data_IF_044341288638
#
_entry.id   IF_044341288638
#
_cell.length_a   1.000
_cell.length_b   1.000
_cell.length_c   1.000
_cell.angle_alpha   90.00
_cell.angle_beta   90.00
_cell.angle_gamma   90.00
#
_symmetry.space_group_name_H-M   'P 1'
#
loop_
_entity.id
_entity.type
_entity.pdbx_description
1 polymer ?
#
# COMPACT_ATOMS: atom_id res chain seq x y z
N UNK A 1 35.07 48.91 -3.59
CA UNK A 1 33.41 48.44 -4.25
C UNK A 1 33.49 46.89 -4.16
N UNK A 2 34.16 46.10 -3.48
CA UNK A 2 34.24 44.54 -3.68
C UNK A 2 33.52 43.86 -3.14
N UNK A 3 32.57 44.01 -2.16
CA UNK A 3 32.10 43.62 -0.74
C UNK A 3 30.65 43.18 -1.49
N UNK A 4 29.91 43.82 -1.93
CA UNK A 4 28.71 43.71 -2.33
C UNK A 4 28.22 43.02 -3.27
N UNK A 5 29.17 42.64 -4.37
CA UNK A 5 28.95 41.62 -5.61
C UNK A 5 29.38 40.58 -5.06
N UNK A 6 30.14 40.11 -3.89
CA UNK A 6 30.17 39.13 -3.84
C UNK A 6 28.76 38.55 -2.85
N UNK A 7 28.15 39.26 -2.01
CA UNK A 7 26.83 39.02 -1.03
C UNK A 7 25.83 38.77 -2.25
N UNK A 8 25.73 39.38 -3.52
CA UNK A 8 24.61 39.36 -4.38
C UNK A 8 24.81 37.94 -5.04
N UNK A 9 26.14 37.53 -5.50
CA UNK A 9 26.47 36.37 -6.20
C UNK A 9 25.94 35.39 -5.39
N UNK A 10 26.55 35.05 -4.22
CA UNK A 10 25.67 33.90 -2.60
C UNK A 10 24.76 34.16 -2.67
N UNK A 11 23.98 35.38 -2.68
CA UNK A 11 22.33 35.17 -2.36
C UNK A 11 21.95 34.73 -3.73
N UNK A 12 22.37 34.80 -4.57
CA UNK A 12 21.39 34.13 -6.15
C UNK A 12 21.95 33.24 -6.35
N UNK A 13 23.12 32.89 -6.07
CA UNK A 13 23.53 31.05 -6.02
C UNK A 13 22.57 30.21 -4.81
N UNK A 14 22.20 30.73 -3.56
CA UNK A 14 21.50 30.30 -3.21
C UNK A 14 20.24 30.06 -3.13
N UNK A 15 19.35 31.05 -4.11
CA UNK A 15 18.21 30.87 -4.63
C UNK A 15 18.01 30.19 -5.79
N UNK A 16 19.12 30.18 -6.41
CA UNK A 16 19.41 29.16 -7.87
C UNK A 16 19.08 27.99 -7.13
N UNK A 17 19.75 27.30 -6.10
CA UNK A 17 20.47 26.02 -5.74
C UNK A 17 18.53 25.94 -4.45
N UNK A 18 18.30 26.87 -3.81
CA UNK A 18 16.93 26.35 -3.64
C UNK A 18 15.79 26.29 -4.77
N UNK A 19 15.81 26.91 -5.73
CA UNK A 19 14.68 26.66 -6.56
C UNK A 19 14.74 25.32 -7.35
N UNK A 20 16.26 25.21 -8.10
CA UNK A 20 16.22 23.15 -8.28
C UNK A 20 16.35 22.67 -7.48
N UNK A 21 16.32 22.69 -5.88
CA UNK A 21 16.13 21.53 -5.33
C UNK A 21 14.59 21.56 -4.92
N UNK A 22 13.59 22.43 -4.90
CA UNK A 22 12.12 22.69 -4.01
C UNK A 22 11.74 21.81 -5.78
N UNK A 23 12.25 22.14 -6.99
CA UNK A 23 11.60 21.75 -8.38
C UNK A 23 12.02 19.75 -8.33
N UNK A 24 13.21 19.25 -7.72
CA UNK A 24 13.46 17.82 -7.78
C UNK A 24 12.47 17.35 -6.27
N UNK A 25 12.27 18.28 -5.29
CA UNK A 25 11.62 17.72 -4.39
C UNK A 25 9.96 17.54 -4.70
N UNK A 26 9.55 18.23 -5.29
CA UNK A 26 8.13 18.23 -6.49
C UNK A 26 8.35 16.95 -7.51
N UNK A 27 9.07 16.87 -8.07
CA UNK A 27 9.37 15.62 -9.33
C UNK A 27 9.48 14.55 -8.49
N UNK A 28 10.00 14.48 -7.34
CA UNK A 28 10.31 13.20 -6.58
C UNK A 28 8.96 12.78 -6.27
N UNK A 29 7.80 13.89 -5.31
CA UNK A 29 6.54 13.25 -4.89
C UNK A 29 5.44 12.88 -6.39
N UNK A 30 5.52 13.03 -7.43
CA UNK A 30 5.17 12.89 -8.68
C UNK A 30 5.82 11.34 -9.11
N UNK A 31 6.89 11.08 -9.43
CA UNK A 31 7.69 9.95 -9.68
C UNK A 31 7.58 8.61 -8.52
N UNK A 32 7.21 9.01 -7.27
CA UNK A 32 7.18 8.25 -6.41
C UNK A 32 5.23 7.95 -6.60
N UNK A 33 4.49 8.58 -6.86
CA UNK A 33 3.13 8.19 -7.37
C UNK A 33 3.04 7.01 -8.74
N UNK A 34 4.09 7.70 -9.79
CA UNK A 34 4.05 7.05 -10.93
C UNK A 34 4.75 5.48 -10.68
N UNK A 35 5.46 4.85 -9.41
CA UNK A 35 6.29 4.30 -9.19
C UNK A 35 7.63 3.85 -10.24
N UNK A 36 7.83 5.45 -10.55
CA UNK A 36 9.47 5.33 -11.26
C UNK A 36 10.48 5.53 -10.27
N UNK A 37 11.11 4.27 -10.85
CA UNK A 37 12.91 4.30 -10.13
C UNK A 37 13.60 5.19 -10.63
N UNK A 38 13.83 4.79 -11.81
CA UNK A 38 14.68 5.99 -12.74
C UNK A 38 14.48 7.19 -11.93
N UNK A 39 13.17 7.84 -11.98
CA UNK A 39 12.73 9.35 -11.39
C UNK A 39 12.88 9.59 -9.95
N UNK A 40 13.06 8.33 -9.12
CA UNK A 40 13.46 8.53 -8.12
C UNK A 40 14.75 8.79 -7.47
N UNK A 41 15.44 7.99 -8.10
CA UNK A 41 16.99 8.15 -7.65
C UNK A 41 17.46 9.39 -8.82
N UNK A 42 17.27 10.05 -10.11
CA UNK A 42 17.58 11.40 -10.49
C UNK A 42 16.98 12.36 -9.34
N UNK A 43 16.11 12.38 -8.71
CA UNK A 43 15.80 13.49 -7.97
C UNK A 43 17.06 12.97 -6.34
N UNK A 44 17.25 11.75 -6.08
CA UNK A 44 18.16 11.50 -5.02
C UNK A 44 19.46 12.05 -5.59
N UNK A 45 19.93 11.80 -6.58
CA UNK A 45 21.29 12.40 -7.13
C UNK A 45 21.06 13.89 -7.15
N UNK A 46 20.36 14.57 -7.44
CA UNK A 46 20.54 15.99 -7.60
C UNK A 46 20.07 16.61 -6.05
N UNK A 47 20.38 15.57 -4.82
CA UNK A 47 20.50 16.86 -4.00
C UNK A 47 19.28 16.18 -2.61
N UNK A 48 17.76 15.62 -3.10
CA UNK A 48 17.32 15.48 -2.66
C UNK A 48 17.17 14.25 -1.55
N UNK A 49 17.03 14.55 -0.08
CA UNK A 49 17.08 13.66 0.42
C UNK A 49 16.16 12.51 0.75
N UNK A 50 16.54 11.12 0.85
CA UNK A 50 15.23 10.06 0.70
C UNK A 50 15.09 10.44 2.33
N UNK A 51 15.38 10.76 3.58
CA UNK A 51 15.39 11.34 4.36
C UNK A 51 14.10 12.23 4.79
N UNK A 52 13.82 13.01 3.65
CA UNK A 52 13.17 14.32 3.92
C UNK A 52 11.56 14.05 3.92
N UNK A 53 11.19 15.01 4.72
CA UNK A 53 9.45 14.76 5.12
C UNK A 53 8.65 15.27 3.91
N UNK A 54 7.24 14.63 3.93
CA UNK A 54 6.57 15.74 3.21
C UNK A 54 5.19 15.45 3.96
N UNK A 55 4.54 16.06 4.16
CA UNK A 55 2.79 16.37 4.80
C UNK A 55 3.45 16.08 6.56
N UNK A 56 4.51 16.28 6.91
CA UNK A 56 4.63 16.23 8.33
C UNK A 56 4.92 14.57 8.50
N UNK A 57 5.22 13.61 7.48
CA UNK A 57 5.63 12.01 7.70
C UNK A 57 6.79 12.18 6.90
N UNK A 58 7.87 11.09 6.95
CA UNK A 58 8.82 10.96 6.09
C UNK A 58 8.43 10.55 5.01
N UNK A 59 9.11 11.05 3.96
CA UNK A 59 8.85 11.13 2.41
C UNK A 59 8.36 9.17 1.97
N UNK A 60 9.12 8.61 2.31
CA UNK A 60 9.01 7.01 2.19
C UNK A 60 7.52 6.68 2.16
N UNK A 61 6.79 7.29 3.40
CA UNK A 61 5.72 6.69 3.74
C UNK A 61 4.50 7.29 2.21
N UNK A 62 4.73 8.10 1.28
CA UNK A 62 4.05 8.37 0.34
C UNK A 62 3.91 7.65 -0.34
N UNK A 63 5.00 6.22 -0.93
CA UNK A 63 4.88 5.43 -1.53
C UNK A 63 3.83 3.92 -1.15
N UNK A 64 3.52 4.01 -0.01
CA UNK A 64 2.50 3.52 1.32
C UNK A 64 0.96 4.10 1.05
N UNK A 65 1.14 5.44 0.74
CA UNK A 65 -0.15 6.46 0.77
C UNK A 65 -0.43 6.41 -0.70
N UNK A 66 0.17 6.46 -1.75
CA UNK A 66 -0.08 7.03 -3.33
C UNK A 66 -1.23 5.95 -3.76
N UNK A 67 -1.64 5.81 -5.18
CA UNK A 67 -3.02 4.89 -5.33
C UNK A 67 -2.26 4.04 -6.37
N UNK A 68 -0.98 4.15 -6.53
CA UNK A 68 -0.29 3.02 -7.62
C UNK A 68 -0.21 1.94 -6.86
N UNK A 69 -0.64 1.09 -7.42
CA UNK A 69 -0.26 -0.45 -7.03
C UNK A 69 0.42 -1.18 -8.40
N UNK A 70 1.74 -1.37 -8.06
CA UNK A 70 2.60 -2.02 -9.03
C UNK A 70 3.69 -2.94 -8.67
N UNK A 71 3.84 -3.48 -9.32
CA UNK A 71 5.23 -4.76 -9.07
C UNK A 71 6.24 -3.65 -8.90
N UNK A 72 6.75 -2.52 -9.18
CA UNK A 72 7.82 -1.75 -8.98
C UNK A 72 7.68 -0.90 -7.27
N UNK A 73 7.00 -1.02 -6.83
CA UNK A 73 7.14 -0.87 -5.32
C UNK A 73 7.80 -1.31 -4.30
N UNK A 74 8.33 -2.36 -4.45
CA UNK A 74 9.99 -2.89 -3.63
C UNK A 74 11.18 -2.11 -4.58
N UNK A 75 11.13 -1.85 -5.65
CA UNK A 75 12.53 -1.13 -6.63
C UNK A 75 11.83 0.24 -5.91
N UNK A 76 11.07 0.89 -5.71
CA UNK A 76 10.95 2.05 -5.27
C UNK A 76 11.81 2.32 -4.28
N UNK A 77 10.84 1.64 -3.02
CA UNK A 77 11.60 1.09 -1.45
C UNK A 77 13.36 0.99 -1.75
N UNK A 78 13.68 0.30 -2.47
CA UNK A 78 14.85 -0.32 -2.73
C UNK A 78 15.91 1.16 -3.30
N UNK A 79 15.16 2.01 -3.88
CA UNK A 79 15.99 2.91 -4.02
C UNK A 79 16.09 4.23 -2.90
N UNK A 80 14.97 4.28 -2.14
CA UNK A 80 15.52 4.76 -0.60
C UNK A 80 16.61 4.49 -0.32
N UNK A 81 16.68 3.10 -0.39
CA UNK A 81 17.71 2.32 1.17
C UNK A 81 19.15 2.55 0.13
N UNK A 82 18.79 2.19 -1.14
CA UNK A 82 20.24 2.85 -1.98
C UNK A 82 20.99 3.87 -1.35
N UNK A 83 20.16 5.13 -1.20
CA UNK A 83 20.26 6.03 -1.39
C UNK A 83 20.57 6.36 0.35
N UNK A 84 20.52 5.65 1.27
CA UNK A 84 21.00 5.80 2.45
C UNK A 84 19.55 6.14 3.59
N UNK A 85 18.68 5.57 3.11
CA UNK A 85 17.41 5.67 3.80
C UNK A 85 17.92 5.51 5.44
N UNK A 86 17.64 6.27 6.34
CA UNK A 86 17.53 5.88 8.10
C UNK A 86 16.16 5.08 8.15
N UNK A 87 15.89 4.16 8.21
CA UNK A 87 14.80 3.10 8.29
C UNK A 87 14.63 2.40 9.51
N UNK A 88 13.91 3.12 11.02
CA UNK A 88 14.61 2.36 12.14
C UNK A 88 13.86 0.87 11.82
N UNK A 89 12.55 0.63 12.03
CA UNK A 89 11.70 -0.24 12.02
C UNK A 89 12.18 -1.29 10.97
N UNK A 90 13.49 -2.19 10.82
CA UNK A 90 14.36 -3.14 9.86
C UNK A 90 13.15 -4.36 9.50
N UNK A 91 11.99 -4.97 10.24
CA UNK A 91 11.19 -5.70 10.05
C UNK A 91 9.97 -5.26 9.43
N UNK A 92 9.57 -3.93 9.58
CA UNK A 92 8.58 -3.90 8.30
C UNK A 92 9.28 -3.06 7.11
N UNK A 93 10.76 -2.68 7.62
CA UNK A 93 11.54 -2.18 5.98
C UNK A 93 11.73 -3.61 5.06
N UNK A 94 11.66 -5.15 5.52
CA UNK A 94 12.02 -6.33 4.97
C UNK A 94 10.58 -6.29 4.06
N UNK A 95 9.31 -6.30 5.00
CA UNK A 95 8.10 -6.25 4.09
C UNK A 95 8.05 -5.34 2.78
N UNK A 96 8.41 -4.56 3.75
CA UNK A 96 8.45 -3.38 2.11
C UNK A 96 8.72 -3.36 0.56
N UNK A 97 10.36 -4.06 0.83
CA UNK A 97 11.31 -4.69 0.46
C UNK A 97 10.85 -5.91 -0.51
N UNK A 98 10.00 -6.93 0.08
CA UNK A 98 9.59 -8.05 -0.36
C UNK A 98 10.73 -9.31 -0.19
N UNK A 99 11.64 -8.46 1.09
CA UNK A 99 13.04 -9.50 1.46
C UNK A 99 12.27 -10.65 2.47
N UNK A 100 12.33 -11.50 2.27
CA UNK A 100 11.98 -12.59 2.53
C UNK A 100 12.88 -13.25 3.32
N UNK A 101 14.15 -12.72 3.06
CA UNK A 101 15.79 -13.45 3.70
C UNK A 101 15.49 -12.36 5.33
N UNK A 102 15.80 -11.16 5.20
CA UNK A 102 16.04 -10.52 6.25
C UNK A 102 15.16 -10.60 6.85
N UNK A 103 13.65 -10.51 6.47
CA UNK A 103 12.39 -10.96 7.49
C UNK A 103 12.46 -12.19 7.92
N UNK A 104 12.60 -13.32 7.47
CA UNK A 104 13.06 -14.55 8.40
C UNK A 104 14.09 -14.51 9.41
N UNK A 105 15.25 -14.00 9.23
CA UNK A 105 16.17 -13.35 10.32
C UNK A 105 16.02 -12.10 11.28
N UNK A 106 15.51 -11.36 10.96
CA UNK A 106 14.59 -10.49 12.25
C UNK A 106 14.09 -10.80 13.27
N UNK A 107 12.54 -12.20 12.52
CA UNK A 107 11.59 -12.91 12.72
C UNK A 107 12.18 -13.91 13.83
N UNK A 108 13.21 -14.31 13.98
CA UNK A 108 14.17 -15.28 14.20
C UNK A 108 14.54 -14.98 15.75
N UNK A 109 15.21 -13.67 15.51
CA UNK A 109 15.70 -12.83 16.38
C UNK A 109 14.60 -12.20 17.74
N UNK A 110 13.65 -11.62 16.95
CA UNK A 110 12.40 -10.92 17.74
C UNK A 110 11.21 -11.86 16.74
N UNK A 111 10.46 -12.72 18.00
CA UNK A 111 9.57 -13.66 17.39
C UNK A 111 8.23 -12.95 17.50
N UNK A 112 8.09 -11.90 18.44
CA UNK A 112 6.66 -11.46 19.57
C UNK A 112 6.72 -10.26 17.89
N UNK A 113 7.90 -9.46 17.18
CA UNK A 113 7.47 -8.53 16.22
C UNK A 113 6.61 -9.61 14.97
N UNK A 114 6.12 -10.96 14.68
CA UNK A 114 4.92 -11.12 13.97
C UNK A 114 3.70 -10.72 14.41
N UNK A 115 3.59 -9.88 15.79
CA UNK A 115 2.05 -9.30 16.27
C UNK A 115 2.17 -7.80 15.96
N UNK A 116 3.31 -7.26 16.20
CA UNK A 116 3.41 -6.03 16.16
C UNK A 116 2.45 -5.45 15.31
N UNK A 117 1.76 -4.70 15.60
CA UNK A 117 0.57 -3.58 15.15
C UNK A 117 1.50 -2.30 14.09
N UNK A 118 0.56 -1.88 12.87
CA UNK A 118 1.34 -0.72 12.32
C UNK A 118 -0.09 0.03 11.68
N UNK A 119 0.32 1.48 11.72
CA UNK A 119 -0.87 2.53 11.04
C UNK A 119 0.24 3.07 9.97
N UNK A 120 -0.41 2.61 8.78
CA UNK A 120 -0.21 3.72 7.25
C UNK A 120 -1.03 4.42 6.98
N UNK A 121 -0.77 5.24 6.18
CA UNK A 121 -1.68 6.34 5.23
C UNK A 121 -1.52 5.30 3.79
N UNK A 122 -2.87 4.85 3.61
CA UNK A 122 -3.41 4.57 2.32
C UNK A 122 -4.67 4.49 1.60
N UNK A 123 -4.15 4.74 0.16
CA UNK A 123 -5.23 5.10 -0.65
C UNK A 123 -6.72 4.46 -1.01
N UNK A 124 -6.39 3.14 -0.51
CA UNK A 124 -7.78 2.32 -0.58
C UNK A 124 -8.04 1.95 0.71
N UNK A 125 -7.97 0.25 1.02
CA UNK A 125 -8.17 -0.61 2.00
C UNK A 125 -7.68 0.34 3.43
N UNK A 126 -8.38 0.77 4.62
CA UNK A 126 -7.16 1.44 5.95
C UNK A 126 -6.24 0.31 6.10
N UNK A 127 -5.21 0.61 6.51
CA UNK A 127 -3.74 0.57 7.12
C UNK A 127 -4.19 0.94 8.20
N UNK A 128 -5.01 0.93 9.30
CA UNK A 128 -5.10 1.22 10.52
C UNK A 128 -4.86 -0.11 11.70
N UNK A 129 -3.84 -0.05 12.43
CA UNK A 129 -3.74 -1.25 13.19
C UNK A 129 -3.96 -2.29 12.72
N UNK A 130 -2.82 -2.50 12.26
CA UNK A 130 -2.86 -3.50 10.75
C UNK A 130 -1.74 -4.81 11.46
N UNK A 131 -1.19 -5.88 11.10
CA UNK A 131 -0.07 -6.51 11.12
C UNK A 131 0.60 -6.41 10.00
N UNK A 132 1.64 -7.26 9.44
CA UNK A 132 2.28 -7.05 8.61
C UNK A 132 1.92 -7.96 7.71
N UNK A 133 0.78 -8.95 7.63
CA UNK A 133 0.23 -9.97 6.46
C UNK A 133 -1.09 -8.77 5.24
N UNK A 134 -1.83 -7.73 6.84
CA UNK A 134 -2.22 -7.05 5.51
C UNK A 134 -1.25 -6.02 4.67
N UNK A 135 -0.33 -5.66 5.04
CA UNK A 135 0.89 -5.13 4.31
C UNK A 135 1.58 -5.83 3.52
N UNK A 136 1.51 -6.93 3.53
CA UNK A 136 2.07 -7.93 2.21
C UNK A 136 0.62 -8.32 1.59
N UNK A 137 0.05 -8.20 1.78
CA UNK A 137 -1.41 -7.95 1.16
C UNK A 137 -1.96 -6.81 0.12
N UNK A 138 -1.34 -5.75 0.63
CA UNK A 138 -1.83 -4.50 0.41
C UNK A 138 -0.57 -4.69 -1.10
N UNK A 139 -0.03 -4.80 -0.93
CA UNK A 139 1.48 -4.53 -1.91
C UNK A 139 1.89 -6.09 -2.78
N UNK A 140 1.20 -6.91 -2.53
CA UNK A 140 1.31 -8.53 -3.48
C UNK A 140 2.80 -8.54 -2.57
N UNK A 141 2.97 -8.67 -1.76
CA UNK A 141 4.31 -9.73 -1.56
C UNK A 141 4.18 -10.82 -0.59
N UNK A 142 4.19 -11.53 -1.51
CA UNK A 142 3.53 -13.13 -1.18
C UNK A 142 5.08 -13.81 -0.32
N UNK A 143 5.97 -13.91 -0.91
CA UNK A 143 7.53 -14.36 -0.16
C UNK A 143 7.26 -13.70 1.37
N UNK A 144 7.16 -12.63 1.31
CA UNK A 144 6.99 -11.90 3.05
C UNK A 144 6.20 -12.37 3.69
N UNK A 145 4.58 -12.98 2.78
CA UNK A 145 3.79 -13.18 3.57
C UNK A 145 3.73 -14.93 4.20
N UNK A 146 4.73 -15.48 3.17
CA UNK A 146 4.92 -16.69 3.68
C UNK A 146 6.05 -17.19 4.94
N UNK A 147 6.81 -16.08 5.06
CA UNK A 147 7.77 -16.24 5.98
C UNK A 147 6.70 -15.69 7.26
N UNK A 148 5.70 -14.79 7.33
CA UNK A 148 4.97 -14.62 8.36
C UNK A 148 4.56 -15.17 8.82
N UNK A 149 3.62 -16.71 7.88
CA UNK A 149 2.74 -17.29 8.24
C UNK A 149 3.85 -18.58 8.64
N UNK A 150 5.10 -18.76 8.32
CA UNK A 150 5.73 -19.71 8.76
C UNK A 150 6.08 -19.32 10.36
N UNK A 151 6.28 -17.97 10.56
CA UNK A 151 6.61 -18.09 12.35
C UNK A 151 5.29 -17.64 12.74
N UNK A 152 4.16 -18.00 12.35
CA UNK A 152 3.02 -17.95 13.11
C UNK A 152 1.73 -16.94 12.91
N UNK A 153 2.17 -16.04 12.01
CA UNK A 153 1.40 -15.10 11.69
C UNK A 153 -0.41 -15.89 11.17
N UNK A 154 -1.25 -15.08 11.81
CA UNK A 154 -2.71 -15.95 11.34
C UNK A 154 -3.33 -15.12 10.28
N UNK A 155 -3.65 -15.78 9.14
CA UNK A 155 -4.37 -14.88 7.76
C UNK A 155 -5.23 -14.62 8.10
N UNK A 156 -6.21 -14.61 9.48
CA UNK A 156 -7.68 -14.11 9.93
C UNK A 156 -7.36 -13.06 11.43
N UNK A 157 -6.40 -12.39 10.97
CA UNK A 157 -5.33 -11.44 12.14
C UNK A 157 -7.28 -10.21 11.87
N UNK A 158 -7.40 -9.68 12.65
CA UNK A 158 -8.06 -8.18 12.50
C UNK A 158 -7.40 -7.81 12.62
N UNK A 159 -7.65 -6.56 11.33
CA UNK A 159 -7.36 -4.72 11.67
C UNK A 159 -7.71 -4.09 13.04
N UNK A 160 -7.27 -3.38 13.54
CA UNK A 160 -8.05 -2.08 14.67
C UNK A 160 -9.42 -1.95 13.94
N UNK A 161 -10.12 -1.18 15.01
CA UNK A 161 -11.33 -0.47 14.42
C UNK A 161 -11.35 0.75 15.32
N UNK A 162 -12.28 1.56 14.46
CA UNK A 162 -12.13 3.27 15.28
C UNK A 162 -12.85 3.39 16.32
N UNK A 163 -13.61 4.36 16.68
CA UNK A 163 -13.94 5.15 17.61
C UNK A 163 -15.73 4.69 17.26
N UNK A 164 -15.92 4.55 15.85
CA UNK A 164 -17.18 4.69 15.41
C UNK A 164 -17.40 2.45 14.76
N UNK A 165 -16.56 2.31 15.35
CA UNK A 165 -16.44 0.66 15.07
C UNK A 165 -16.37 0.20 13.65
N UNK A 166 -15.93 1.25 12.78
CA UNK A 166 -15.42 0.62 11.62
C UNK A 166 -13.78 -0.34 11.38
N UNK A 167 -13.69 -0.65 10.98
CA UNK A 167 -12.37 -1.70 10.45
C UNK A 167 -12.51 -2.91 11.05
N UNK A 168 -11.69 -3.85 11.35
CA UNK A 168 -11.94 -5.41 11.61
C UNK A 168 -11.31 -6.41 10.54
N UNK A 169 -11.26 -5.73 9.42
CA UNK A 169 -10.94 -6.12 7.98
C UNK A 169 -9.78 -7.03 8.65
N UNK A 170 -9.93 -8.56 7.81
CA UNK A 170 -9.12 -9.53 7.51
C UNK A 170 -7.79 -8.89 6.24
N UNK A 171 -6.67 -9.83 6.30
CA UNK A 171 -5.42 -9.44 5.29
C UNK A 171 -6.31 -9.24 3.45
N UNK A 172 -7.10 -10.40 3.89
CA UNK A 172 -7.70 -11.00 2.86
C UNK A 172 -8.64 -9.99 1.76
N UNK A 173 -9.24 -8.77 2.56
CA UNK A 173 -9.69 -7.77 1.88
C UNK A 173 -8.78 -6.48 1.51
N UNK A 174 -7.41 -6.84 1.39
CA UNK A 174 -6.43 -5.62 0.61
C UNK A 174 -6.32 -6.45 -0.36
N UNK A 175 -6.93 -7.86 -1.39
CA UNK A 175 -6.53 -8.43 -2.03
C UNK A 175 -7.57 -8.47 -3.09
N UNK A 176 -8.68 -8.06 -3.18
CA UNK A 176 -10.51 -8.06 -3.24
C UNK A 176 -10.74 -6.75 -4.01
N UNK A 177 -9.92 -5.58 -3.67
CA UNK A 177 -10.90 -4.72 -4.03
C UNK A 177 -9.71 -3.66 -4.46
N UNK A 178 -8.87 -3.96 -5.86
CA UNK A 178 -7.36 -3.17 -6.25
C UNK A 178 -7.32 -2.50 -7.32
N UNK A 179 -6.70 -1.74 -7.38
CA UNK A 179 -6.98 -0.98 -8.78
C UNK A 179 -5.93 -1.98 -9.79
N UNK A 180 -6.39 -2.52 -11.19
CA UNK A 180 -5.71 -3.42 -12.15
C UNK A 180 -5.90 -5.00 -11.31
N UNK A 181 -6.22 -5.28 -10.64
CA UNK A 181 -6.34 -6.30 -10.00
C UNK A 181 -4.61 -6.74 -9.53
N UNK A 182 -3.95 -6.07 -8.86
CA UNK A 182 -2.70 -6.25 -8.72
C UNK A 182 -1.82 -6.89 -7.37
N UNK A 183 -2.91 -7.31 -6.44
CA UNK A 183 -3.05 -8.34 -5.23
C UNK A 183 -3.30 -9.38 -5.91
N UNK A 184 -3.46 -10.44 -7.30
CA UNK A 184 -4.14 -11.60 -7.51
C UNK A 184 -3.23 -13.09 -6.70
N UNK A 185 -2.03 -12.35 -7.24
CA UNK A 185 -0.77 -13.44 -6.36
C UNK A 185 -1.23 -13.89 -4.85
N UNK A 186 -1.35 -12.72 -4.12
CA UNK A 186 -1.90 -13.18 -2.79
C UNK A 186 -3.01 -13.18 -2.31
N UNK A 187 -4.21 -12.97 -3.29
CA UNK A 187 -5.72 -13.61 -2.94
C UNK A 187 -5.25 -15.07 -3.52
N UNK A 188 -4.82 -15.25 -4.09
CA UNK A 188 -4.55 -17.14 -4.37
C UNK A 188 -3.83 -17.71 -3.45
N UNK A 189 -2.90 -16.74 -2.76
CA UNK A 189 -2.00 -17.54 -1.61
C UNK A 189 -2.65 -17.53 -0.37
N UNK A 190 -4.08 -16.26 0.00
CA UNK A 190 -4.86 -16.44 0.65
C UNK A 190 -5.96 -17.90 0.80
N UNK A 191 -6.25 -17.81 -0.64
CA UNK A 191 -7.01 -19.11 -0.75
C UNK A 191 -6.52 -20.53 -0.83
N UNK A 192 -5.54 -20.51 -0.90
CA UNK A 192 -4.75 -21.78 -0.47
C UNK A 192 -4.36 -22.07 1.05
N UNK A 193 -5.00 -20.96 2.21
CA UNK A 193 -4.81 -21.17 3.11
C UNK A 193 -6.38 -21.04 4.04
N UNK A 194 -6.56 -21.74 4.87
CA UNK A 194 -7.78 -21.61 6.06
C UNK A 194 -8.53 -20.08 6.17
N UNK A 195 -7.99 -19.32 5.00
CA UNK A 195 -8.64 -18.04 5.35
C UNK A 195 -10.00 -18.08 5.30
N UNK A 196 -10.73 -17.21 6.48
CA UNK A 196 -12.14 -16.96 6.77
C UNK A 196 -12.57 -15.63 5.72
N UNK A 197 -13.35 -16.47 4.17
CA UNK A 197 -14.24 -15.55 3.40
C UNK A 197 -15.34 -15.04 3.75
N UNK A 198 -16.01 -15.40 4.50
CA UNK A 198 -17.36 -15.34 5.71
C UNK A 198 -17.76 -14.16 6.53
N UNK A 199 -16.66 -13.76 6.96
CA UNK A 199 -16.35 -12.61 7.69
C UNK A 199 -16.83 -11.20 7.40
N UNK A 200 -18.08 -10.54 7.96
CA UNK A 200 -18.31 -9.38 7.52
C UNK A 200 -18.21 -8.61 8.61
N UNK A 201 -17.85 -7.34 8.84
CA UNK A 201 -17.43 -6.14 9.26
C UNK A 201 -18.36 -5.16 9.00
N UNK A 202 -18.91 -4.52 10.15
CA UNK A 202 -19.91 -3.36 10.15
C UNK A 202 -19.80 -2.24 9.15
N UNK A 203 -18.37 -1.68 8.88
CA UNK A 203 -18.07 -0.83 7.65
C UNK A 203 -16.18 -0.92 7.98
N UNK A 204 -16.01 -0.18 6.58
CA UNK A 204 -14.69 0.12 6.18
C UNK A 204 -14.83 1.63 5.71
N UNK A 205 -13.79 2.37 5.96
CA UNK A 205 -13.63 3.84 5.80
C UNK A 205 -12.78 3.90 4.33
N UNK A 206 -13.06 3.41 3.66
CA UNK A 206 -11.70 3.83 2.04
C UNK A 206 -11.58 5.00 1.89
N UNK A 207 -10.17 4.90 1.70
CA UNK A 207 -9.58 5.82 1.31
C UNK A 207 -9.24 7.41 2.63
N UNK A 208 -9.78 6.54 4.15
CA UNK A 208 -9.53 6.83 4.96
C UNK A 208 -8.61 8.38 4.93
N UNK A 209 -9.15 9.81 5.43
CA UNK A 209 -8.24 10.46 5.50
C UNK A 209 -8.10 11.23 4.09
N UNK A 210 -8.85 10.84 3.51
CA UNK A 210 -8.25 11.98 2.19
C UNK A 210 -9.81 12.85 1.98
N UNK A 211 -9.85 12.96 0.83
CA UNK A 211 -11.35 14.38 0.30
C UNK A 211 -11.64 13.19 -0.17
N UNK A 212 -11.49 12.10 -0.82
CA UNK A 212 -12.79 11.27 -1.27
C UNK A 212 -13.26 9.52 -0.64
N UNK A 213 -12.62 9.91 0.98
CA UNK A 213 -13.23 8.77 2.03
C UNK A 213 -14.37 8.89 1.76
N UNK A 214 -14.76 7.76 1.56
CA UNK A 214 -15.71 7.02 1.75
C UNK A 214 -16.26 5.49 2.83
N UNK A 215 -17.87 6.00 3.22
CA UNK A 215 -17.70 4.84 4.33
C UNK A 215 -18.64 3.70 3.04
N UNK A 216 -17.95 2.43 3.27
CA UNK A 216 -18.76 0.82 3.04
C UNK A 216 -19.11 0.44 3.95
N UNK A 217 -20.80 0.36 4.50
CA UNK A 217 -20.80 -0.68 5.05
C UNK A 217 -21.01 -1.79 4.72
N UNK A 218 -20.90 -2.41 6.37
CA UNK A 218 -21.51 -4.39 6.32
C UNK A 218 -20.61 -5.15 5.02
N UNK A 219 -19.57 -5.21 4.71
CA UNK A 219 -19.10 -5.96 3.82
C UNK A 219 -18.24 -6.98 4.66
N UNK A 220 -18.77 -7.92 3.42
CA UNK A 220 -17.16 -9.46 3.59
C UNK A 220 -16.42 -9.24 2.30
N UNK A 221 -15.36 -10.28 2.30
CA UNK A 221 -14.45 -10.11 1.02
C UNK A 221 -14.85 -10.34 -0.21
N UNK A 222 -16.41 -10.74 -0.50
CA UNK A 222 -16.97 -11.09 -2.02
C UNK A 222 -18.03 -9.57 -2.26
N UNK A 223 -18.66 -9.17 -1.37
CA UNK A 223 -19.33 -8.10 -0.80
C UNK A 223 -17.99 -6.83 -1.95
N UNK A 224 -17.29 -6.68 -0.79
CA UNK A 224 -15.75 -5.69 -1.20
C UNK A 224 -15.42 -5.88 -2.25
N UNK A 225 -15.42 -7.67 -2.79
CA UNK A 225 -14.31 -7.59 -4.54
C UNK A 225 -15.43 -6.65 -5.55
N UNK A 226 -16.74 -6.97 -5.13
CA UNK A 226 -18.30 -6.65 -6.44
C UNK A 226 -17.88 -4.84 -6.32
N UNK A 227 -16.80 -4.07 -5.49
CA UNK A 227 -16.67 -2.53 -6.03
C UNK A 227 -15.60 -2.43 -6.75
N UNK A 228 -15.76 -1.63 -7.13
CA UNK A 228 -14.74 -1.15 -8.21
C UNK A 228 -14.70 -0.82 -9.60
N UNK A 229 -16.05 -0.33 -9.93
CA UNK A 229 -16.50 0.07 -11.52
C UNK A 229 -16.49 1.90 -11.60
N UNK A 230 -16.39 1.95 -10.38
CA UNK A 230 -15.83 3.82 -9.90
C UNK A 230 -14.72 4.34 -10.79
N UNK A 231 -14.86 5.82 -11.58
CA UNK A 231 -13.46 5.89 -11.88
C UNK A 231 -12.22 5.82 -11.04
N UNK A 232 -12.52 5.94 -10.28
CA UNK A 232 -11.20 5.80 -8.81
C UNK A 232 -10.30 4.76 -8.79
N UNK A 233 -11.58 3.69 -9.20
CA UNK A 233 -11.08 2.00 -8.78
C UNK A 233 -10.66 1.23 -10.56
N UNK A 234 -10.55 2.15 -11.26
CA UNK A 234 -9.93 1.33 -12.51
C UNK A 234 -9.73 -0.30 -12.83
N UNK A 235 -11.17 -0.73 -12.54
CA UNK A 235 -11.08 -2.39 -12.52
C UNK A 235 -12.49 -2.55 -14.00
N UNK A 236 -11.88 -3.43 -14.29
CA UNK A 236 -12.58 -4.38 -16.06
C UNK A 236 -13.90 -4.86 -15.21
N UNK A 237 -15.42 -5.08 -15.36
CA UNK A 237 -16.06 -5.85 -15.13
C UNK A 237 -15.34 -7.60 -15.21
N UNK A 238 -14.91 -8.07 -16.37
CA UNK A 238 -14.19 -9.25 -16.37
C UNK A 238 -13.70 -9.68 -15.16
N UNK A 239 -12.57 -8.42 -14.37
CA UNK A 239 -12.11 -9.25 -13.59
C UNK A 239 -12.88 -9.10 -12.21
N UNK A 240 -13.77 -8.23 -11.82
CA UNK A 240 -14.28 -7.83 -10.97
C UNK A 240 -15.15 -9.40 -10.80
N UNK A 241 -16.29 -9.87 -12.21
CA UNK A 241 -16.82 -11.05 -12.35
C UNK A 241 -16.05 -12.44 -11.97
N UNK A 242 -14.62 -12.66 -12.32
CA UNK A 242 -13.96 -13.53 -12.07
C UNK A 242 -13.77 -13.81 -10.48
N UNK A 243 -13.17 -12.81 -9.64
CA UNK A 243 -12.74 -12.40 -8.27
C UNK A 243 -13.96 -13.02 -7.63
N UNK A 244 -14.92 -12.52 -8.15
CA UNK A 244 -16.94 -12.62 -7.22
C UNK A 244 -16.90 -14.59 -7.53
N UNK A 245 -16.81 -14.79 -8.48
CA UNK A 245 -17.13 -16.21 -8.98
C UNK A 245 -16.07 -17.09 -8.17
N UNK A 246 -14.83 -16.78 -8.10
CA UNK A 246 -13.23 -17.75 -7.04
C UNK A 246 -13.93 -17.60 -5.54
N UNK A 247 -13.90 -16.37 -5.48
CA UNK A 247 -14.64 -16.49 -3.37
C UNK A 247 -16.17 -17.11 -3.73
N UNK A 248 -17.24 -17.13 -4.24
CA UNK A 248 -18.32 -17.61 -4.03
C UNK A 248 -18.00 -19.39 -3.84
N UNK A 249 -16.83 -19.94 -4.45
CA UNK A 249 -16.64 -21.06 -4.92
C UNK A 249 -15.86 -21.41 -3.42
N UNK A 250 -14.85 -20.34 -3.77
CA UNK A 250 -13.93 -21.04 -1.93
C UNK A 250 -15.12 -20.48 -0.99
N UNK A 251 -15.82 -20.01 -0.84
CA UNK A 251 -16.59 -19.72 0.83
C UNK A 251 -17.52 -20.57 0.49
N UNK A 252 -18.76 -21.05 -0.39
CA UNK A 252 -19.87 -21.36 0.01
C UNK A 252 -19.98 -23.12 -1.28
N UNK A 253 -19.26 -23.25 -2.18
CA UNK A 253 -18.91 -24.00 -3.08
C UNK A 253 -20.41 -23.93 -4.27
N UNK A 254 -20.28 -22.47 -4.78
CA UNK A 254 -21.21 -22.02 -5.42
C UNK A 254 -20.46 -21.62 -6.78
N UNK A 255 -20.69 -22.24 -7.52
CA UNK A 255 -20.27 -22.60 -9.32
C UNK A 255 -20.88 -21.14 -10.12
N UNK A 256 -20.94 -20.00 -9.63
CA UNK A 256 -22.25 -19.24 -10.43
C UNK A 256 -21.05 -18.02 -11.16
N UNK A 257 -21.47 -18.13 -12.39
CA UNK A 257 -20.30 -16.52 -13.08
C UNK A 257 -21.78 -15.54 -13.18
N UNK A 258 -21.17 -13.98 -12.27
CA UNK A 258 -21.26 -12.94 -12.33
C UNK A 258 -22.23 -12.75 -13.43
N UNK A 259 -23.48 -11.98 -14.37
CA UNK A 259 -23.51 -11.70 -15.38
C UNK A 259 -23.86 -10.35 -15.47
N UNK A 260 -23.58 -9.47 -14.56
CA UNK A 260 -23.75 -8.26 -14.24
C UNK A 260 -22.73 -7.59 -12.48
N UNK A 261 -22.14 -6.41 -12.71
CA UNK A 261 -21.49 -6.00 -11.47
C UNK A 261 -22.14 -4.44 -11.23
N UNK A 262 -22.20 -3.96 -9.85
CA UNK A 262 -22.74 -2.71 -9.61
C UNK A 262 -22.60 -1.97 -10.51
N UNK A 263 -23.52 -0.67 -10.85
CA UNK A 263 -23.03 0.56 -11.93
C UNK A 263 -22.87 0.03 -13.12
N UNK A 264 -22.87 -1.22 -13.84
CA UNK A 264 -22.23 -1.74 -14.96
C UNK A 264 -23.48 -0.31 -15.73
N UNK A 265 -24.82 -0.52 -15.98
CA UNK A 265 -25.79 0.18 -16.37
C UNK A 265 -25.78 1.70 -15.76
N UNK A 266 -25.40 2.39 -14.79
CA UNK A 266 -25.44 3.46 -14.88
C UNK A 266 -24.06 4.47 -15.00
N UNK A 267 -23.53 3.94 -16.42
CA UNK A 267 -22.40 4.90 -16.88
C UNK A 267 -22.63 5.76 -18.10
N UNK A 268 -24.01 5.31 -18.07
CA UNK A 268 -24.61 6.36 -19.68
C UNK A 268 -24.75 7.34 -19.47
#
# INVERSE_FOLDING_TARGET
MGGHFISLVIIWMHRFTLKQFMDYFHKLVEEIELHSVEGIRECFSNGVSPNDFFRNQPLIYELTSEYTRSPRFKDCVRAFVDFELDFKDKILLSVLLDDAQSLDAHLKDNPEAVRKEYTLRCAYTPLYKVNLLHICAEFNHVRSAEVLVKHGADVNTKAGVDEYGFGGQTPIFHTVNQNSNRSVDMLNYFLSKSTDLKITVTGLIWGKGYDWETLIPAVNPISYAMMGLLPQMHRDEITISKIVSTLLKAAYGIDYTSQNVPCRYLKE
#
